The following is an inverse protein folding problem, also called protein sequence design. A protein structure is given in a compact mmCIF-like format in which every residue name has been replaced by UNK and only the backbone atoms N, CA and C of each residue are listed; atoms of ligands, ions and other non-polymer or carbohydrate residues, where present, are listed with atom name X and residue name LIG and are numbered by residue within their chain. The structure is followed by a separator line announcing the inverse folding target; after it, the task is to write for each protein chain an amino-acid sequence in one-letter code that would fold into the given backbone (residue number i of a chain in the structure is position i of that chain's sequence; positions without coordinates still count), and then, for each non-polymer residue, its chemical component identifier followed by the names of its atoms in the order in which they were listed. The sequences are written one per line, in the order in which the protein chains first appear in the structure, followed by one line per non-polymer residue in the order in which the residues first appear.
data_IF_494427691888
#
_entry.id   IF_494427691888
#
_cell.length_a   1.000
_cell.length_b   1.000
_cell.length_c   1.000
_cell.angle_alpha   90.00
_cell.angle_beta   90.00
_cell.angle_gamma   90.00
#
_symmetry.space_group_name_H-M   'P 1'
#
loop_
_entity.id
_entity.type
_entity.pdbx_description
1 polymer ?
#
# COMPACT_ATOMS: atom_id res chain seq x y z
N UNK A 1 3.10 0.82 -33.73
CA UNK A 1 2.58 0.17 -32.66
C UNK A 1 2.41 -1.13 -33.12
N UNK A 2 2.84 -2.40 -32.54
CA UNK A 2 3.16 -3.88 -32.89
C UNK A 2 1.77 -4.25 -32.08
N UNK A 3 0.71 -5.36 -32.15
CA UNK A 3 0.30 -5.54 -32.10
C UNK A 3 -0.27 -5.94 -29.85
N UNK A 4 1.12 -6.03 -29.45
CA UNK A 4 1.56 -6.10 -28.27
C UNK A 4 0.89 -4.77 -27.44
N UNK A 5 1.06 -3.45 -28.08
CA UNK A 5 0.27 -2.18 -27.76
C UNK A 5 -0.95 -2.36 -27.20
N UNK A 6 -1.44 -2.58 -28.31
CA UNK A 6 -2.93 -2.94 -28.63
C UNK A 6 -3.26 -3.72 -26.65
N UNK A 7 -2.84 -5.02 -27.42
CA UNK A 7 -3.28 -5.97 -26.14
C UNK A 7 -2.67 -5.18 -24.70
N UNK A 8 -1.74 -4.72 -24.59
CA UNK A 8 -1.28 -4.23 -22.89
C UNK A 8 -2.27 -2.78 -22.52
N UNK A 9 -2.98 -2.17 -23.70
CA UNK A 9 -3.61 -0.73 -23.77
C UNK A 9 -5.01 -1.44 -22.93
N UNK A 10 -5.45 -2.59 -24.02
CA UNK A 10 -6.42 -3.17 -23.36
C UNK A 10 -6.57 -3.96 -21.72
N UNK A 11 -5.36 -4.58 -21.12
CA UNK A 11 -5.27 -4.61 -20.29
C UNK A 11 -4.94 -3.61 -18.94
N UNK A 12 -4.21 -2.59 -19.62
CA UNK A 12 -4.50 -1.42 -18.67
C UNK A 12 -5.58 -0.72 -18.50
N UNK A 13 -6.40 -0.66 -19.53
CA UNK A 13 -7.85 -0.16 -19.63
C UNK A 13 -9.28 -1.35 -18.68
N UNK A 14 -9.11 -2.66 -18.60
CA UNK A 14 -9.46 -3.20 -17.89
C UNK A 14 -9.30 -3.18 -16.48
N UNK A 15 -8.43 -2.75 -16.44
CA UNK A 15 -7.69 -2.63 -14.86
C UNK A 15 -7.98 -1.34 -14.15
N UNK A 16 -8.12 -0.04 -14.83
CA UNK A 16 -8.49 1.06 -14.81
C UNK A 16 -10.36 1.44 -14.78
N UNK A 17 -10.93 0.47 -15.25
CA UNK A 17 -12.17 0.24 -14.98
C UNK A 17 -12.62 -0.86 -14.14
N UNK A 18 -11.90 -2.19 -13.79
CA UNK A 18 -11.86 -2.40 -12.41
C UNK A 18 -12.13 -1.83 -11.42
N UNK A 19 -10.73 -0.78 -10.97
CA UNK A 19 -9.96 0.20 -10.29
C UNK A 19 -11.32 1.32 -10.53
N UNK A 20 -11.74 1.91 -11.02
CA UNK A 20 -12.57 2.86 -10.78
C UNK A 20 -13.72 2.66 -10.26
N UNK A 21 -14.71 1.60 -10.58
CA UNK A 21 -15.64 1.08 -10.54
C UNK A 21 -15.98 0.47 -8.90
N UNK A 22 -14.76 -0.12 -8.43
CA UNK A 22 -14.44 -0.49 -7.64
C UNK A 22 -14.16 0.32 -6.58
N UNK A 23 -13.56 1.93 -6.34
CA UNK A 23 -13.74 2.75 -5.80
C UNK A 23 -14.80 3.74 -5.81
N UNK A 24 -15.53 3.52 -6.97
CA UNK A 24 -16.53 4.11 -6.76
C UNK A 24 -17.57 3.76 -6.06
N UNK A 25 -17.79 2.27 -5.91
CA UNK A 25 -18.45 1.11 -4.79
C UNK A 25 -18.18 1.57 -3.42
N UNK A 26 -16.73 1.67 -3.11
CA UNK A 26 -16.36 1.93 -1.40
C UNK A 26 -16.47 2.93 -1.27
N UNK A 27 -16.55 4.46 -1.95
CA UNK A 27 -17.16 5.83 -1.69
C UNK A 27 -18.16 5.72 -1.50
N UNK A 28 -18.79 5.68 -2.04
CA UNK A 28 -20.24 5.18 -2.55
C UNK A 28 -21.29 4.48 -0.75
N UNK A 29 -20.93 3.49 -0.53
CA UNK A 29 -21.14 2.10 -0.01
C UNK A 29 -20.46 2.20 1.55
N UNK A 30 -19.57 2.73 1.47
CA UNK A 30 -18.60 2.11 3.30
C UNK A 30 -19.51 3.13 4.39
N UNK A 31 -19.84 2.09 5.18
CA UNK A 31 -20.36 3.13 6.41
C UNK A 31 -18.94 3.26 7.55
N UNK A 32 -18.93 4.73 7.93
CA UNK A 32 -18.17 4.64 8.97
C UNK A 32 -18.06 3.50 9.82
N UNK A 33 -16.91 3.07 10.42
CA UNK A 33 -17.07 2.14 11.23
C UNK A 33 -17.22 2.37 12.43
N UNK A 34 -18.31 2.04 13.44
CA UNK A 34 -18.24 2.36 15.13
C UNK A 34 -17.17 1.81 16.16
N UNK A 35 -16.63 1.61 14.92
CA UNK A 35 -15.14 0.76 16.05
C UNK A 35 -13.76 2.29 16.61
N UNK A 36 -13.59 1.79 17.70
CA UNK A 36 -12.59 2.96 18.32
C UNK A 36 -11.27 2.23 18.33
N UNK A 37 -10.28 2.73 18.74
CA UNK A 37 -9.04 2.80 18.86
C UNK A 37 -8.58 3.14 19.92
N UNK A 38 -7.75 2.22 20.78
CA UNK A 38 -7.19 2.86 22.09
C UNK A 38 -5.81 2.46 21.71
N UNK A 39 -4.52 3.78 21.93
CA UNK A 39 -3.09 3.34 22.17
C UNK A 39 -3.12 2.46 23.73
N UNK A 40 -1.76 1.66 23.59
CA UNK A 40 -1.73 0.92 24.74
C UNK A 40 -1.00 1.50 26.23
N UNK A 41 -0.73 3.34 25.61
CA UNK A 41 -0.26 3.54 26.35
C UNK A 41 0.72 4.88 26.26
N UNK A 42 0.59 5.70 26.89
CA UNK A 42 0.87 7.65 26.46
C UNK A 42 1.99 7.40 25.86
N UNK A 43 3.54 6.60 26.41
CA UNK A 43 4.60 6.46 25.54
C UNK A 43 4.53 5.54 24.51
N UNK A 44 4.24 4.83 23.96
CA UNK A 44 3.86 4.27 22.72
C UNK A 44 3.21 5.11 21.86
N UNK A 45 2.32 6.19 22.61
CA UNK A 45 1.54 7.15 21.60
C UNK A 45 3.22 8.16 21.14
N UNK A 46 3.65 8.63 21.75
CA UNK A 46 4.43 9.30 22.05
C UNK A 46 5.75 8.76 21.16
N UNK A 47 6.32 8.00 21.23
CA UNK A 47 6.88 6.61 20.55
C UNK A 47 6.80 6.81 19.23
N UNK A 48 5.38 6.53 18.80
CA UNK A 48 5.16 6.44 17.42
C UNK A 48 5.15 7.59 17.21
N UNK A 49 4.85 8.59 17.60
CA UNK A 49 4.91 10.49 16.67
C UNK A 49 6.10 10.71 16.34
N UNK A 50 7.22 10.45 17.07
CA UNK A 50 8.94 10.43 17.56
C UNK A 50 9.75 9.95 16.27
N UNK A 51 8.94 8.30 16.13
CA UNK A 51 9.51 7.50 14.94
C UNK A 51 8.99 8.09 13.39
N UNK A 52 7.48 8.49 13.06
CA UNK A 52 6.89 9.22 12.28
C UNK A 52 7.65 10.45 11.44
N UNK A 53 7.90 11.56 12.90
CA UNK A 53 8.54 12.37 12.32
C UNK A 53 10.17 11.89 12.16
N UNK A 54 11.18 11.49 12.82
CA UNK A 54 12.65 10.68 12.40
C UNK A 54 12.23 9.97 10.58
N UNK A 55 11.06 9.65 10.38
CA UNK A 55 11.29 8.76 9.22
C UNK A 55 10.89 9.75 8.14
N UNK A 56 9.26 10.80 8.22
CA UNK A 56 9.40 11.90 7.52
C UNK A 56 10.79 12.43 7.19
N UNK A 57 11.39 13.03 7.83
CA UNK A 57 12.67 13.33 7.79
C UNK A 57 13.66 13.28 6.98
N UNK A 58 13.83 11.47 7.06
CA UNK A 58 14.83 10.90 6.56
C UNK A 58 14.45 10.50 4.83
N UNK A 59 12.85 10.47 4.98
CA UNK A 59 12.48 10.37 3.39
C UNK A 59 12.48 11.44 2.63
N UNK A 60 12.37 12.91 3.18
CA UNK A 60 12.97 13.90 2.87
C UNK A 60 14.12 14.20 2.03
N UNK A 61 15.18 13.76 2.93
CA UNK A 61 16.42 13.89 2.65
C UNK A 61 16.93 12.71 1.36
N UNK A 62 16.07 11.34 1.43
CA UNK A 62 16.19 10.47 0.47
C UNK A 62 15.62 10.95 -0.76
N UNK A 63 14.64 11.85 -0.63
CA UNK A 63 13.91 12.10 -2.37
C UNK A 63 14.81 13.55 -2.67
N UNK A 64 15.21 14.23 -2.01
CA UNK A 64 15.91 15.48 -2.28
C UNK A 64 17.52 14.67 -2.55
N UNK A 65 18.05 13.85 -2.19
CA UNK A 65 19.54 13.33 -2.98
C UNK A 65 19.06 12.77 -4.08
N UNK A 66 17.87 11.75 -4.09
CA UNK A 66 17.65 11.40 -5.37
C UNK A 66 17.42 12.59 -6.75
N UNK A 67 16.88 13.19 -6.10
CA UNK A 67 16.43 14.13 -7.54
C UNK A 67 17.12 14.91 -7.57
N UNK A 68 18.03 15.71 -6.69
CA UNK A 68 19.44 16.33 -6.98
C UNK A 68 20.81 15.31 -7.68
N UNK A 69 20.50 14.21 -7.59
CA UNK A 69 21.83 13.06 -8.21
C UNK A 69 21.13 12.41 -9.70
N UNK A 70 19.80 12.02 -9.60
CA UNK A 70 19.29 11.85 -10.40
C UNK A 70 18.18 12.33 -11.77
N UNK A 71 18.27 13.95 -11.27
CA UNK A 71 17.73 15.25 -11.87
C UNK A 71 15.90 14.79 -12.33
N UNK A 72 15.32 15.22 -13.09
CA UNK A 72 14.40 15.13 -13.42
C UNK A 72 13.31 13.77 -13.81
N UNK A 73 14.63 12.87 -14.51
CA UNK A 73 14.76 11.60 -14.74
C UNK A 73 14.34 10.63 -13.24
N UNK A 74 14.35 11.32 -12.25
CA UNK A 74 14.27 10.34 -10.78
C UNK A 74 12.58 9.85 -10.57
N UNK A 75 11.89 11.25 -11.52
CA UNK A 75 10.43 11.22 -11.42
C UNK A 75 9.43 9.94 -12.57
N UNK A 76 10.87 9.36 -13.44
CA UNK A 76 10.04 8.03 -13.76
C UNK A 76 9.68 6.90 -13.41
N UNK A 77 10.52 6.94 -12.51
CA UNK A 77 11.10 5.76 -11.67
C UNK A 77 9.91 5.00 -10.73
N UNK A 78 9.23 3.88 -10.63
CA UNK A 78 8.07 3.59 -9.94
C UNK A 78 8.31 3.94 -8.58
N UNK A 79 9.99 3.17 -8.06
CA UNK A 79 10.10 3.42 -6.63
C UNK A 79 10.07 4.66 -6.28
N UNK A 80 10.23 5.39 -6.75
CA UNK A 80 10.64 7.07 -6.40
C UNK A 80 8.64 7.46 -6.22
N UNK A 81 7.78 6.99 -6.98
CA UNK A 81 6.74 7.66 -6.78
C UNK A 81 5.83 6.71 -5.68
N UNK A 82 6.09 5.42 -5.39
CA UNK A 82 5.93 4.63 -4.23
C UNK A 82 6.58 5.31 -2.78
N UNK A 83 7.63 5.24 -3.00
CA UNK A 83 8.59 5.80 -2.06
C UNK A 83 7.67 7.50 -1.58
N UNK A 84 7.26 8.29 -2.64
CA UNK A 84 7.03 9.77 -2.36
C UNK A 84 5.86 9.37 -1.65
N UNK A 85 5.12 8.47 -2.48
CA UNK A 85 3.57 7.98 -1.78
C UNK A 85 3.67 7.98 -0.18
N UNK A 86 4.51 6.77 0.30
CA UNK A 86 4.94 6.44 1.58
C UNK A 86 5.26 7.90 2.57
N UNK A 87 5.68 8.95 1.60
CA UNK A 87 6.08 10.26 2.54
C UNK A 87 4.92 10.82 3.26
N UNK A 88 3.59 11.08 2.14
CA UNK A 88 2.67 12.00 2.31
C UNK A 88 1.63 10.82 2.86
N UNK A 89 1.84 9.45 3.07
CA UNK A 89 1.32 8.53 4.26
C UNK A 89 1.96 9.25 5.61
N UNK A 90 3.22 9.21 5.70
CA UNK A 90 3.81 9.73 7.09
C UNK A 90 3.80 11.15 7.19
N UNK A 91 3.49 11.84 6.75
CA UNK A 91 3.34 13.29 6.87
C UNK A 91 1.67 13.22 6.80
N UNK A 92 1.21 12.83 6.28
CA UNK A 92 -0.90 12.45 7.24
C UNK A 92 -1.01 11.76 8.17
N UNK A 93 -0.11 10.16 8.44
CA UNK A 93 -0.20 10.10 9.90
C UNK A 93 0.38 11.00 10.89
N UNK A 94 1.43 11.56 11.06
CA UNK A 94 1.70 12.83 11.30
C UNK A 94 0.72 13.87 11.97
N UNK A 95 -0.14 14.30 11.08
CA UNK A 95 -1.21 15.33 11.06
C UNK A 95 -2.49 14.95 11.93
N UNK A 96 -2.89 13.66 11.67
CA UNK A 96 -3.76 13.02 12.33
C UNK A 96 -3.39 12.58 13.62
N UNK A 97 -2.19 12.35 14.14
CA UNK A 97 -1.79 12.21 15.54
C UNK A 97 -1.66 13.13 16.07
N UNK A 98 -1.23 14.21 15.45
CA UNK A 98 -1.35 15.32 16.51
C UNK A 98 -3.10 15.73 16.76
N UNK A 99 -4.07 15.73 15.63
CA UNK A 99 -5.34 15.76 16.21
C UNK A 99 -5.75 15.13 17.08
N UNK A 100 -5.32 14.09 17.61
CA UNK A 100 -5.39 12.93 18.50
C UNK A 100 -4.96 13.38 19.58
N UNK A 101 -3.89 14.19 19.92
CA UNK A 101 -2.98 14.39 20.96
C UNK A 101 -3.94 15.00 22.36
N UNK A 102 -4.96 15.52 22.42
CA UNK A 102 -5.38 15.53 23.45
C UNK A 102 -6.53 14.16 24.22
N UNK A 103 -6.51 12.83 22.95
CA UNK A 103 -7.24 12.12 23.31
C UNK A 103 -5.93 11.02 23.82
N UNK A 104 -4.78 11.49 23.56
CA UNK A 104 -3.54 10.73 24.00
C UNK A 104 -3.62 9.77 25.22
N UNK A 105 -4.17 8.29 25.62
CA UNK A 105 -4.85 7.46 26.41
C UNK A 105 -6.43 7.06 26.62
N UNK A 106 -7.46 8.08 25.30
CA UNK A 106 -8.72 7.91 25.61
C UNK A 106 -9.19 6.72 24.49
N UNK A 107 -10.37 6.73 24.39
CA UNK A 107 -11.05 6.02 23.04
C UNK A 107 -10.74 7.26 22.09
N UNK A 108 -9.97 6.77 21.02
CA UNK A 108 -10.57 7.43 19.87
C UNK A 108 -11.14 7.17 18.74
N UNK A 109 -12.71 7.70 18.22
CA UNK A 109 -13.26 7.18 17.40
C UNK A 109 -12.58 6.63 16.02
N UNK A 110 -13.03 5.67 15.74
CA UNK A 110 -12.57 5.50 13.93
C UNK A 110 -13.14 6.64 12.76
N UNK A 111 -12.28 7.60 12.51
CA UNK A 111 -12.79 8.95 12.00
C UNK A 111 -12.93 8.23 10.04
N UNK A 112 -13.41 8.84 9.18
CA UNK A 112 -13.44 8.65 7.87
C UNK A 112 -12.05 8.47 7.69
N UNK A 113 -11.33 9.90 7.78
CA UNK A 113 -9.61 10.22 7.21
C UNK A 113 -8.72 8.94 7.81
N UNK A 114 -9.03 8.41 9.43
CA UNK A 114 -8.10 7.57 9.87
C UNK A 114 -8.38 5.87 8.64
N UNK A 115 -9.43 5.94 8.19
CA UNK A 115 -10.27 4.76 7.28
C UNK A 115 -9.42 5.40 5.66
N UNK A 116 -9.51 6.55 5.59
CA UNK A 116 -8.75 6.66 4.20
C UNK A 116 -7.11 6.53 4.69
N UNK A 117 -6.67 7.07 5.82
CA UNK A 117 -5.06 6.78 5.68
C UNK A 117 -4.75 5.27 6.22
N UNK A 118 -5.74 4.41 6.24
CA UNK A 118 -5.27 3.08 6.61
C UNK A 118 -5.48 2.42 5.22
N UNK A 119 -6.49 3.01 4.09
CA UNK A 119 -5.95 2.38 3.01
C UNK A 119 -4.93 2.69 2.17
N UNK A 120 -4.63 3.85 2.35
CA UNK A 120 -2.97 4.62 1.79
C UNK A 120 -2.15 3.53 2.30
N UNK A 121 -2.09 3.31 3.51
CA UNK A 121 -1.11 2.35 4.24
C UNK A 121 -1.34 1.45 3.54
N UNK A 122 -2.27 0.52 3.13
CA UNK A 122 -2.42 -0.63 2.90
C UNK A 122 -1.75 -0.56 1.09
N UNK A 123 -1.71 0.59 0.18
CA UNK A 123 -1.55 0.97 -0.88
C UNK A 123 0.43 0.47 -0.54
N UNK A 124 0.77 1.91 -0.33
CA UNK A 124 1.99 1.93 0.23
C UNK A 124 2.83 0.94 0.66
N UNK A 125 2.01 0.16 1.40
CA UNK A 125 2.51 -1.76 2.20
C UNK A 125 3.11 -2.34 1.05
N UNK A 126 1.79 -2.86 0.73
CA UNK A 126 1.61 -3.74 -0.62
C UNK A 126 3.10 -3.45 -1.61
N UNK A 127 2.73 -1.85 -1.85
CA UNK A 127 3.62 -1.70 -2.93
C UNK A 127 5.33 -1.91 -2.85
N UNK A 128 5.36 -1.38 -1.54
CA UNK A 128 6.67 -1.42 -0.87
C UNK A 128 7.30 -2.95 -1.88
N UNK A 129 6.37 -4.05 -1.06
CA UNK A 129 6.92 -5.24 -0.86
C UNK A 129 7.15 -5.62 -2.38
N UNK A 130 6.27 -5.36 -3.40
CA UNK A 130 6.44 -5.19 -4.84
C UNK A 130 7.78 -4.78 -5.35
N UNK A 131 7.88 -3.49 -4.96
CA UNK A 131 9.23 -3.03 -5.12
C UNK A 131 10.55 -3.58 -4.88
N UNK A 132 10.41 -4.09 -3.52
CA UNK A 132 11.59 -4.96 -3.35
C UNK A 132 11.80 -6.22 -3.49
N UNK A 133 10.68 -6.82 -4.19
CA UNK A 133 10.71 -8.53 -4.84
C UNK A 133 11.17 -8.34 -6.32
N UNK A 134 10.57 -7.24 -6.86
CA UNK A 134 10.72 -6.80 -8.24
C UNK A 134 12.33 -6.47 -8.46
N UNK A 135 13.21 -5.35 -7.47
CA UNK A 135 14.12 -4.91 -7.27
C UNK A 135 15.26 -5.92 -7.13
N UNK A 136 15.16 -6.81 -6.00
CA UNK A 136 15.84 -7.98 -5.65
C UNK A 136 16.22 -9.10 -6.64
N UNK A 137 14.67 -9.58 -7.68
CA UNK A 137 14.80 -10.89 -8.12
C UNK A 137 15.26 -10.70 -9.31
N UNK A 138 14.70 -9.06 -9.97
CA UNK A 138 14.71 -9.24 -11.80
C UNK A 138 15.91 -7.75 -11.50
N UNK A 139 16.17 -6.73 -11.27
CA UNK A 139 16.67 -5.93 -11.82
C UNK A 139 18.24 -5.20 -10.81
N UNK A 140 18.15 -5.78 -9.76
CA UNK A 140 19.11 -5.61 -8.53
C UNK A 140 20.80 -5.72 -9.58
N UNK A 141 21.50 -4.68 -9.10
CA UNK A 141 22.98 -5.00 -9.27
C UNK A 141 24.07 -4.53 -8.35
N UNK A 142 24.98 -5.46 -8.16
CA UNK A 142 25.99 -5.03 -7.09
C UNK A 142 26.46 -3.69 -6.75
N UNK A 143 26.28 -2.99 -7.66
CA UNK A 143 26.91 -1.34 -7.56
C UNK A 143 25.60 -0.54 -7.11
N UNK A 144 24.48 -0.92 -5.88
CA UNK A 144 23.62 -0.26 -5.41
C UNK A 144 23.98 0.28 -4.63
N UNK A 145 23.71 1.91 -4.36
CA UNK A 145 24.37 3.06 -3.44
C UNK A 145 23.16 3.17 -2.28
N UNK A 146 23.61 3.72 -1.37
CA UNK A 146 22.77 3.69 -0.23
C UNK A 146 20.91 3.86 -0.26
N UNK A 147 20.93 5.06 -0.97
CA UNK A 147 19.61 5.34 -1.40
C UNK A 147 18.83 3.82 -2.13
N UNK A 148 19.37 3.63 -2.68
CA UNK A 148 19.08 2.19 -3.10
C UNK A 148 18.49 1.22 -2.33
N UNK A 149 19.16 0.85 -1.32
CA UNK A 149 19.17 0.44 -0.53
C UNK A 149 18.32 0.48 0.54
N UNK A 150 17.89 1.87 0.20
CA UNK A 150 16.81 2.54 1.37
C UNK A 150 15.16 2.54 1.05
N UNK A 151 15.45 2.68 -0.30
CA UNK A 151 13.90 2.64 -1.42
C UNK A 151 13.95 0.76 -1.80
N UNK A 152 14.42 0.39 -1.51
CA UNK A 152 14.62 -1.37 -2.06
C UNK A 152 14.24 -2.18 -0.61
N UNK A 153 14.68 -1.42 0.62
CA UNK A 153 14.69 -2.57 1.48
C UNK A 153 14.35 -2.05 2.77
N UNK A 154 15.24 -0.82 3.13
CA UNK A 154 15.36 -0.32 4.45
C UNK A 154 13.57 0.87 4.55
N UNK A 155 13.23 0.57 3.73
CA UNK A 155 11.64 1.35 3.70
C UNK A 155 10.48 -0.01 4.31
N UNK A 156 10.92 -1.15 3.55
CA UNK A 156 10.07 -2.01 3.71
C UNK A 156 10.34 -2.39 5.58
N UNK A 157 11.75 -2.35 6.09
CA UNK A 157 11.68 -2.58 7.37
C UNK A 157 10.97 -1.81 8.47
N UNK A 158 11.14 0.03 7.95
CA UNK A 158 10.37 0.81 8.52
C UNK A 158 8.81 0.40 8.31
N UNK A 159 8.57 0.01 7.47
CA UNK A 159 6.50 -0.28 7.24
C UNK A 159 6.53 -1.41 7.87
N UNK A 160 6.99 -2.22 8.00
CA UNK A 160 6.78 -3.28 9.30
C UNK A 160 6.97 -2.49 10.43
N UNK A 161 8.19 -1.94 10.89
CA UNK A 161 7.82 -1.51 12.50
C UNK A 161 6.59 -0.55 12.38
N UNK A 162 6.29 0.61 11.63
CA UNK A 162 4.74 1.37 11.34
C UNK A 162 3.67 0.33 11.83
N UNK A 163 3.86 -1.05 10.22
CA UNK A 163 2.78 -1.86 10.80
C UNK A 163 2.45 -2.25 11.88
N UNK A 164 4.06 -2.91 12.56
CA UNK A 164 3.83 -3.28 13.82
C UNK A 164 3.64 -2.20 15.24
N UNK A 165 3.14 -1.08 14.89
CA UNK A 165 3.40 -0.09 15.90
C UNK A 165 1.77 0.86 15.77
N UNK A 166 1.18 0.32 14.66
CA UNK A 166 -0.06 1.51 14.60
C UNK A 166 -0.83 0.46 14.58
N UNK A 167 -2.26 1.49 14.38
CA UNK A 167 -3.93 0.46 14.51
C UNK A 167 -4.53 0.75 13.10
N UNK A 168 -3.44 0.77 12.05
CA UNK A 168 -4.28 0.40 10.34
C UNK A 168 -4.27 -0.80 10.61
N UNK A 169 -5.73 -0.87 9.53
CA UNK A 169 -6.20 -2.19 9.32
C UNK A 169 -6.22 -1.98 7.94
N UNK A 170 -6.17 -3.53 7.37
CA UNK A 170 -5.88 -3.58 6.03
C UNK A 170 -7.16 -4.36 5.75
N UNK A 171 -7.84 -4.00 4.60
CA UNK A 171 -9.17 -4.66 3.85
C UNK A 171 -9.14 -5.04 2.72
N UNK A 172 -10.31 -6.08 2.25
CA UNK A 172 -10.31 -6.24 0.66
C UNK A 172 -11.15 -5.37 0.13
N UNK A 173 -11.26 -4.27 0.51
CA UNK A 173 -12.02 -3.73 -0.26
C UNK A 173 -11.09 -1.93 -0.59
N UNK A 174 -9.81 -2.23 0.09
CA UNK A 174 -8.82 -1.60 -0.37
C UNK A 174 -8.39 -2.19 -2.04
N UNK A 175 -8.72 -2.96 -2.35
CA UNK A 175 -7.80 -3.58 -3.61
C UNK A 175 -8.06 -2.91 -5.07
N UNK A 176 -9.30 -1.89 -5.38
CA UNK A 176 -9.39 -0.98 -6.16
C UNK A 176 -8.73 0.45 -6.26
N UNK A 177 -8.23 0.41 -4.88
CA UNK A 177 -6.92 1.25 -4.49
C UNK A 177 -5.56 1.14 -5.30
N UNK A 178 -5.18 -0.51 -4.54
CA UNK A 178 -4.21 -0.86 -4.66
C UNK A 178 -3.92 -1.34 -6.19
N UNK A 179 -5.28 -0.98 -6.77
CA UNK A 179 -4.80 -1.92 -8.65
C UNK A 179 -5.05 -0.40 -9.17
N UNK A 180 -5.47 0.99 -8.62
CA UNK A 180 -4.96 2.31 -9.12
C UNK A 180 -4.18 2.60 -9.51
N UNK A 181 -2.79 2.24 -8.52
CA UNK A 181 -2.01 2.80 -8.42
C UNK A 181 -0.67 2.46 -9.49
N UNK A 182 -0.53 1.27 -9.61
CA UNK A 182 0.58 1.02 -10.85
C UNK A 182 -0.07 1.39 -12.39
N UNK A 183 -1.61 1.61 -12.43
CA UNK A 183 -2.79 1.96 -13.68
C UNK A 183 -2.01 3.62 -13.72
N UNK A 184 -1.92 4.44 -12.86
CA UNK A 184 -1.90 5.65 -12.72
C UNK A 184 -0.17 5.69 -13.38
N UNK A 185 0.80 5.31 -12.91
CA UNK A 185 2.21 5.19 -12.90
C UNK A 185 2.09 4.99 -14.29
N UNK A 186 1.69 3.55 -15.22
CA UNK A 186 1.73 2.88 -16.24
C UNK A 186 1.17 4.64 -17.23
N UNK A 187 0.02 5.17 -17.07
CA UNK A 187 -0.93 5.71 -18.29
C UNK A 187 0.54 7.09 -18.09
N UNK A 188 0.90 7.63 -16.74
CA UNK A 188 1.38 8.75 -17.02
C UNK A 188 3.09 8.28 -17.25
N UNK A 189 3.51 6.94 -17.72
CA UNK A 189 5.21 6.69 -18.16
C UNK A 189 4.64 6.41 -19.59
N UNK A 190 3.51 6.39 -20.13
CA UNK A 190 3.21 5.95 -21.80
C UNK A 190 3.08 7.59 -22.17
N UNK A 191 2.60 8.62 -20.90
CA UNK A 191 2.58 9.79 -21.70
C UNK A 191 4.03 10.40 -22.20
N UNK A 192 4.62 10.15 -20.84
CA UNK A 192 6.16 10.38 -21.06
C UNK A 192 6.61 10.16 -21.77
N UNK A 193 6.78 8.57 -22.38
CA UNK A 193 7.56 7.93 -23.48
C UNK A 193 6.90 8.43 -24.88
N UNK A 194 5.71 8.82 -24.90
CA UNK A 194 4.92 9.73 -26.45
C UNK A 194 5.18 10.77 -26.45
N UNK A 195 6.42 11.86 -25.53
CA UNK A 195 6.61 12.82 -25.48
C UNK A 195 7.57 13.76 -25.47
N UNK A 196 8.29 13.03 -24.17
CA UNK A 196 9.88 13.32 -23.91
C UNK A 196 11.27 12.23 -23.73
N UNK A 197 10.53 11.11 -23.24
CA UNK A 197 11.04 10.03 -22.81
C UNK A 197 11.57 8.76 -24.41
N UNK A 198 13.10 9.14 -24.43
CA UNK A 198 13.43 8.02 -25.61
C UNK A 198 13.34 6.60 -24.97
N UNK A 199 13.74 5.96 -23.89
CA UNK A 199 13.61 4.66 -23.61
C UNK A 199 12.78 4.25 -22.84
N UNK A 200 11.95 3.31 -22.55
CA UNK A 200 10.98 2.37 -21.52
C UNK A 200 11.84 3.16 -20.03
N UNK A 201 11.64 3.26 -19.04
CA UNK A 201 12.06 3.33 -17.62
C UNK A 201 12.64 1.81 -17.18
N UNK A 202 12.02 0.71 -17.74
CA UNK A 202 12.26 -0.63 -17.44
C UNK A 202 12.31 -1.10 -18.39
N UNK A 203 12.84 -2.75 -18.63
CA UNK A 203 13.09 -3.17 -19.97
C UNK A 203 12.15 -4.41 -19.50
N UNK A 204 11.02 -4.41 -18.78
CA UNK A 204 9.88 -5.07 -19.06
C UNK A 204 8.76 -4.54 -19.03
N UNK A 205 8.89 -3.32 -19.01
CA UNK A 205 7.81 -2.45 -19.90
C UNK A 205 7.58 -1.83 -20.99
N UNK A 206 8.86 -2.37 -22.03
CA UNK A 206 9.37 -2.12 -23.34
C UNK A 206 8.18 -3.30 -24.14
N UNK A 207 7.19 -2.39 -24.62
CA UNK A 207 6.34 -3.00 -25.88
C UNK A 207 7.10 -3.56 -26.56
N UNK A 208 7.97 -3.08 -27.31
CA UNK A 208 8.61 -4.08 -28.96
C UNK A 208 8.80 -5.23 -28.62
N UNK A 209 9.22 -5.60 -27.32
CA UNK A 209 8.83 -7.01 -27.16
C UNK A 209 8.18 -8.39 -27.42
N UNK A 210 8.14 -9.14 -28.30
CA UNK A 210 7.11 -10.18 -28.15
C UNK A 210 6.41 -10.09 -26.90
N UNK A 211 7.22 -10.52 -25.89
CA UNK A 211 6.54 -11.21 -24.44
C UNK A 211 6.16 -10.04 -23.93
N UNK A 212 5.88 -8.93 -24.02
CA UNK A 212 5.57 -7.66 -23.64
C UNK A 212 4.39 -7.57 -22.80
N UNK A 213 3.62 -8.11 -23.65
CA UNK A 213 1.96 -8.53 -22.64
C UNK A 213 1.78 -9.26 -21.38
N UNK A 214 2.97 -10.63 -21.33
CA UNK A 214 3.52 -11.39 -20.37
C UNK A 214 3.80 -10.75 -18.95
N UNK A 215 4.72 -10.21 -19.54
CA UNK A 215 5.35 -8.96 -18.32
C UNK A 215 4.26 -8.11 -17.96
N UNK A 216 3.39 -7.68 -18.65
CA UNK A 216 2.58 -6.27 -17.34
C UNK A 216 1.41 -7.31 -16.95
N UNK A 217 1.29 -9.05 -17.41
CA UNK A 217 -0.05 -9.86 -16.29
C UNK A 217 1.57 -9.87 -15.44
N UNK A 218 2.28 -10.45 -15.53
CA UNK A 218 3.07 -10.78 -14.27
C UNK A 218 3.24 -9.96 -13.33
N UNK A 219 3.60 -8.81 -13.83
CA UNK A 219 3.22 -7.36 -12.66
C UNK A 219 2.30 -7.44 -12.21
N UNK A 220 0.70 -7.45 -12.82
CA UNK A 220 -0.42 -7.33 -12.16
C UNK A 220 -0.62 -8.42 -11.16
N UNK A 221 -0.01 -9.94 -11.66
CA UNK A 221 -0.29 -11.23 -10.36
C UNK A 221 0.85 -10.84 -9.62
N UNK A 222 2.01 -10.32 -9.34
CA UNK A 222 3.01 -9.44 -8.55
C UNK A 222 2.39 -8.71 -7.58
N UNK A 223 1.32 -7.39 -8.08
CA UNK A 223 0.85 -6.56 -7.23
C UNK A 223 -0.46 -7.45 -6.39
N UNK A 224 -1.33 -8.82 -7.07
CA UNK A 224 -2.26 -9.09 -6.44
C UNK A 224 -1.91 -9.77 -5.41
N UNK A 225 -0.38 -10.60 -5.58
CA UNK A 225 -0.06 -11.60 -4.55
C UNK A 225 0.57 -10.70 -3.20
N UNK A 226 1.26 -9.79 -3.36
CA UNK A 226 1.65 -8.65 -2.58
C UNK A 226 0.52 -8.00 -1.67
N UNK A 227 -0.28 -7.55 -2.06
CA UNK A 227 -2.04 -7.18 -1.62
C UNK A 227 -2.15 -8.14 -1.03
N UNK A 228 -2.73 -9.62 -1.42
CA UNK A 228 -3.26 -10.33 -0.51
C UNK A 228 -1.81 -10.93 0.33
N UNK A 229 -0.47 -10.96 0.55
CA UNK A 229 0.57 -11.00 1.63
C UNK A 229 -0.01 -9.73 2.54
N UNK A 230 0.27 -8.57 2.15
CA UNK A 230 -0.45 -7.96 3.32
C UNK A 230 -1.64 -8.12 3.96
N UNK A 231 -2.83 -8.70 3.33
CA UNK A 231 -3.84 -9.09 4.16
C UNK A 231 -3.74 -10.33 5.36
N UNK A 232 -2.76 -11.07 4.96
CA UNK A 232 -2.11 -12.20 5.42
C UNK A 232 -1.49 -11.67 6.88
N UNK A 233 -0.41 -10.39 6.45
CA UNK A 233 -0.31 -9.76 7.43
C UNK A 233 -1.36 -9.05 8.53
N UNK A 234 -2.02 -8.64 7.76
CA UNK A 234 -3.11 -7.98 8.97
C UNK A 234 -3.82 -8.63 9.91
N UNK A 235 -4.48 -10.36 9.24
CA UNK A 235 -4.89 -11.17 10.25
C UNK A 235 -3.64 -11.92 10.67
N UNK A 236 -2.47 -11.87 10.82
CA UNK A 236 -1.93 -12.44 11.66
C UNK A 236 -0.89 -11.81 12.47
N UNK A 237 -1.43 -9.50 12.08
CA UNK A 237 -1.55 -9.21 13.76
C UNK A 237 -2.95 -9.24 14.17
N UNK A 238 -3.61 -9.40 13.85
CA UNK A 238 -4.83 -9.35 14.49
C UNK A 238 -5.23 -10.85 15.67
N UNK A 239 -4.46 -11.48 14.79
CA UNK A 239 -4.42 -12.78 15.90
C UNK A 239 -3.49 -13.39 16.98
N UNK A 240 -1.95 -12.78 16.56
CA UNK A 240 -0.93 -12.95 17.28
C UNK A 240 -0.71 -11.72 18.35
N UNK A 241 -1.16 -10.30 18.09
CA UNK A 241 -0.79 -9.17 18.55
C UNK A 241 -2.49 -8.67 19.17
N UNK A 242 -3.52 -9.10 19.63
CA UNK A 242 -4.53 -8.50 19.98
C UNK A 242 -4.48 -7.60 20.92
N UNK A 243 -3.22 -7.30 21.52
CA UNK A 243 -2.75 -6.01 22.76
C UNK A 243 -2.84 -4.60 22.16
N UNK A 244 -2.54 -4.99 20.80
CA UNK A 244 -1.99 -3.64 19.73
C UNK A 244 -2.98 -3.43 18.62
N UNK A 245 -4.43 -4.24 19.22
CA UNK A 245 -5.58 -4.02 18.15
C UNK A 245 -6.45 -3.96 18.87
N UNK A 246 -6.62 -3.25 19.53
CA UNK A 246 -8.10 -2.88 20.36
C UNK A 246 -8.95 -2.17 19.47
N UNK A 247 -9.96 -2.44 18.27
CA UNK A 247 -10.63 -2.00 17.95
C UNK A 247 -11.51 -2.66 18.59
N UNK A 248 -12.16 -1.33 19.38
CA UNK A 248 -13.41 -1.43 20.10
C UNK A 248 -14.95 -1.09 19.83
N UNK A 249 -15.40 -2.42 18.70
CA UNK A 249 -16.28 -2.44 18.25
C UNK A 249 -17.47 -2.26 19.73
N UNK A 250 -18.53 -1.25 19.82
CA UNK A 250 -19.65 -0.88 19.89
C UNK A 250 -20.62 -1.89 19.48
N UNK A 251 -20.30 -3.64 19.46
CA UNK A 251 -20.73 -4.71 18.78
C UNK A 251 -22.54 -4.33 19.06
N UNK A 252 -23.37 -3.99 18.70
CA UNK A 252 -24.70 -3.81 18.42
C UNK A 252 -24.49 -5.26 17.97
N UNK A 253 -25.34 -6.21 18.34
CA UNK A 253 -24.95 -8.21 18.32
C UNK A 253 -25.22 -8.66 16.79
N UNK A 254 -25.39 -8.06 15.78
CA UNK A 254 -25.52 -8.61 14.14
C UNK A 254 -24.43 -9.00 13.62
N UNK A 255 -23.31 -7.67 13.88
CA UNK A 255 -21.95 -7.95 12.87
C UNK A 255 -21.10 -9.18 13.76
N UNK A 256 -21.14 -9.48 14.48
CA UNK A 256 -20.23 -10.75 15.58
C UNK A 256 -20.77 -12.07 14.58
N UNK A 257 -22.86 -12.22 14.34
CA UNK A 257 -23.05 -13.40 13.35
C UNK A 257 -22.11 -14.00 12.08
N UNK A 258 -21.52 -12.65 11.13
CA UNK A 258 -21.30 -12.64 9.69
C UNK A 258 -19.78 -13.50 10.09
N UNK A 259 -18.81 -12.88 11.32
CA UNK A 259 -17.80 -13.25 11.41
C UNK A 259 -17.83 -15.19 11.95
N UNK A 260 -18.73 -15.60 12.92
CA UNK A 260 -19.01 -16.73 12.83
C UNK A 260 -19.70 -17.70 12.48
N UNK A 261 -20.86 -17.25 11.63
CA UNK A 261 -21.46 -18.13 11.09
C UNK A 261 -20.72 -18.81 9.67
N UNK A 262 -19.38 -18.04 9.11
CA UNK A 262 -19.00 -18.54 7.75
C UNK A 262 -17.66 -19.68 8.26
N UNK A 263 -17.27 -19.54 9.64
CA UNK A 263 -16.11 -20.42 10.71
C UNK A 263 -17.59 -21.74 10.74
N UNK A 264 -18.57 -21.62 11.56
CA UNK A 264 -19.28 -22.72 11.74
C UNK A 264 -20.08 -23.53 10.61
N UNK A 265 -19.88 -22.64 9.41
CA UNK A 265 -20.24 -23.44 7.81
C UNK A 265 -18.66 -24.21 7.51
N UNK A 266 -17.72 -23.50 7.44
CA UNK A 266 -16.59 -24.34 7.17
C UNK A 266 -16.32 -25.82 7.82
N UNK A 267 -16.63 -25.72 9.32
CA UNK A 267 -16.70 -26.86 10.58
C UNK A 267 -17.40 -28.07 10.04
N UNK A 268 -18.89 -27.18 9.44
CA UNK A 268 -19.93 -28.17 9.61
C UNK A 268 -19.66 -29.25 7.70
N UNK A 269 -19.12 -28.25 6.99
CA UNK A 269 -18.84 -29.22 5.98
C UNK A 269 -17.14 -30.14 5.88
N UNK A 270 -16.62 -29.22 6.55
CA UNK A 270 -15.89 -30.69 6.96
C UNK A 270 -16.31 -32.01 7.91
N UNK A 271 -17.07 -31.81 8.29
CA UNK A 271 -17.56 -32.76 9.51
C UNK A 271 -18.78 -34.06 8.30
N UNK A 272 -18.70 -33.71 7.51
CA UNK A 272 -19.68 -34.16 6.66
C UNK A 272 -19.10 -34.87 5.21
N UNK A 273 -17.79 -34.34 5.21
CA UNK A 273 -16.75 -35.22 4.23
C UNK A 273 -16.06 -36.29 4.78
#
# INVERSE_FOLDING_TARGET
MGWQGYVIAVIVFLCALYAFHGMYRVVKTAPVSLSSITYSSSTHFKGLFGFRVVVAALYITTLIYQLTYQEGRAFTMYTVWNFTLQLVYFLWAIKVQVAEWSHAGSFVPMTRERQWLSTLFTVVFSTSFLVALVYWSVIYKASTWWVGYMEHAGNNAILILEFCLNHCFMVRSDAPFAAMWPVVYVTVIWICKATFLDKWPYTFMNQEKALAPLMYVGVIVAHIACFGFVLLLAKAKTKYLPKRCHITADMTKEDVVYSHCQSAKDELVASHA
#
